data_IF_184016454590
#
_entry.id   IF_184016454590
#
_cell.length_a   1.000
_cell.length_b   1.000
_cell.length_c   1.000
_cell.angle_alpha   90.00
_cell.angle_beta   90.00
_cell.angle_gamma   90.00
#
_symmetry.space_group_name_H-M   'P 1'
#
loop_
_entity.id
_entity.type
_entity.pdbx_description
1 polymer ?
#
# COMPACT_ATOMS: atom_id res chain seq x y z
N UNK A 1 -20.89 -13.98 -31.74
CA UNK A 1 -20.80 -12.45 -31.95
C UNK A 1 -20.32 -12.57 -30.20
N UNK A 2 -19.26 -13.20 -29.76
CA UNK A 2 -18.60 -12.93 -28.01
C UNK A 2 -18.05 -11.34 -28.03
N UNK A 3 -18.44 -10.56 -27.65
CA UNK A 3 -17.83 -9.19 -27.50
C UNK A 3 -16.61 -9.03 -26.77
N UNK A 4 -15.48 -8.79 -26.93
CA UNK A 4 -14.19 -8.62 -26.13
C UNK A 4 -13.96 -7.97 -25.41
N UNK A 5 -15.07 -8.68 -23.82
CA UNK A 5 -14.73 -7.32 -22.67
C UNK A 5 -13.44 -7.24 -22.29
N UNK A 6 -13.18 -5.39 -22.50
CA UNK A 6 -11.92 -4.96 -22.30
C UNK A 6 -11.09 -5.58 -21.01
N UNK A 7 -10.06 -5.66 -21.75
CA UNK A 7 -9.38 -6.18 -19.80
C UNK A 7 -8.96 -5.42 -19.56
N UNK A 8 -9.81 -5.20 -17.88
CA UNK A 8 -9.45 -4.30 -17.06
C UNK A 8 -8.10 -4.60 -16.40
N UNK A 9 -7.99 -3.31 -16.75
CA UNK A 9 -5.51 -3.94 -16.22
C UNK A 9 -5.66 -2.93 -14.96
N UNK A 10 -5.09 -3.69 -13.83
CA UNK A 10 -5.09 -2.39 -12.75
C UNK A 10 -3.47 -3.02 -13.12
N UNK A 11 -2.56 -1.63 -13.12
CA UNK A 11 -1.45 -1.83 -12.90
C UNK A 11 -0.41 -2.02 -11.92
N UNK A 12 0.62 -2.60 -11.57
CA UNK A 12 1.40 -3.04 -10.49
C UNK A 12 1.44 -1.60 -9.41
N UNK A 13 1.25 -1.66 -8.58
CA UNK A 13 0.80 -0.34 -7.72
C UNK A 13 2.21 -0.02 -7.13
N UNK A 14 2.05 1.50 -6.92
CA UNK A 14 3.00 2.00 -6.21
C UNK A 14 3.22 2.44 -5.13
N UNK A 15 3.98 1.91 -4.60
CA UNK A 15 4.64 1.79 -2.92
C UNK A 15 5.56 2.83 -2.58
N UNK A 16 4.93 3.69 -1.43
CA UNK A 16 5.40 5.08 -0.81
C UNK A 16 5.51 4.55 0.48
N UNK A 17 6.46 4.19 1.46
CA UNK A 17 7.13 4.12 3.01
C UNK A 17 7.13 4.97 3.52
N UNK A 18 6.78 5.37 4.73
CA UNK A 18 6.78 6.45 5.16
C UNK A 18 6.46 6.09 6.76
N UNK A 19 7.36 6.96 7.49
CA UNK A 19 7.34 6.56 9.26
C UNK A 19 6.13 5.79 9.41
N UNK A 20 5.24 6.82 9.58
CA UNK A 20 4.05 6.12 9.95
C UNK A 20 2.74 4.98 9.17
N UNK A 21 3.38 4.68 8.20
CA UNK A 21 2.64 4.06 7.18
C UNK A 21 3.29 3.84 6.03
N UNK A 22 2.08 2.75 5.24
CA UNK A 22 2.95 2.49 3.51
C UNK A 22 1.56 3.04 3.25
N UNK A 23 1.71 3.70 1.81
CA UNK A 23 0.55 4.21 1.10
C UNK A 23 1.34 3.51 -0.65
N UNK A 24 -0.27 2.74 -1.27
CA UNK A 24 0.02 2.27 -2.14
C UNK A 24 -1.13 2.63 -3.35
N UNK A 25 -0.69 3.14 -4.19
CA UNK A 25 -1.22 3.86 -5.26
C UNK A 25 -1.80 2.80 -6.47
N UNK A 26 -2.61 3.13 -6.81
CA UNK A 26 -2.77 2.17 -8.37
C UNK A 26 -3.40 3.29 -9.02
N UNK A 27 -3.46 2.98 -10.19
CA UNK A 27 -3.34 3.49 -11.56
C UNK A 27 -4.33 2.18 -12.16
N UNK A 28 -5.52 3.01 -12.59
CA UNK A 28 -6.59 2.10 -13.46
C UNK A 28 -7.15 2.60 -14.79
N UNK A 29 -7.22 1.98 -15.90
CA UNK A 29 -8.05 2.94 -16.80
C UNK A 29 -9.29 2.96 -16.37
N UNK A 30 -10.38 2.46 -15.50
CA UNK A 30 -11.48 2.49 -15.56
C UNK A 30 -11.76 2.57 -13.63
N UNK A 31 -13.07 3.31 -13.21
CA UNK A 31 -12.85 3.22 -11.60
C UNK A 31 -12.90 1.69 -10.81
N UNK A 32 -11.82 1.53 -9.51
CA UNK A 32 -11.27 0.61 -9.47
C UNK A 32 -12.41 0.54 -7.82
N UNK A 33 -13.47 -0.30 -8.20
CA UNK A 33 -14.53 -1.40 -7.54
C UNK A 33 -14.23 -2.17 -6.54
N UNK A 34 -14.11 -2.62 -5.72
CA UNK A 34 -13.90 -3.75 -4.70
C UNK A 34 -13.12 -3.78 -2.99
N UNK A 35 -11.96 -3.89 -3.21
CA UNK A 35 -11.54 -4.13 -1.65
C UNK A 35 -10.15 -4.58 -1.78
N UNK A 36 -9.39 -3.45 -1.15
CA UNK A 36 -7.86 -3.38 -0.70
C UNK A 36 -7.71 -3.78 0.56
N UNK A 37 -6.87 -4.81 1.16
CA UNK A 37 -6.75 -4.98 2.40
C UNK A 37 -5.34 -5.75 2.61
N UNK A 38 -5.15 -5.72 3.65
CA UNK A 38 -3.58 -6.99 4.16
C UNK A 38 -4.40 -8.04 4.31
N UNK A 39 -3.26 -9.25 3.70
CA UNK A 39 -3.38 -10.84 3.91
C UNK A 39 -3.50 -10.83 5.43
N UNK A 40 -4.73 -11.49 5.77
CA UNK A 40 -4.99 -11.84 7.07
C UNK A 40 -5.66 -10.85 8.14
N UNK A 41 -6.15 -9.90 7.21
CA UNK A 41 -6.40 -8.54 8.31
C UNK A 41 -7.58 -7.87 7.54
N UNK A 42 -8.31 -9.14 6.82
CA UNK A 42 -9.66 -8.26 6.15
C UNK A 42 -10.68 -7.67 6.99
N UNK A 43 -10.91 -8.54 8.17
CA UNK A 43 -11.85 -7.69 8.95
C UNK A 43 -11.46 -6.68 9.99
N UNK A 44 -10.13 -6.35 9.45
CA UNK A 44 -9.81 -5.31 10.92
C UNK A 44 -9.87 -4.04 10.08
N UNK A 45 -10.66 -3.25 10.81
CA UNK A 45 -10.44 -1.43 10.95
C UNK A 45 -9.11 -0.81 10.71
N UNK A 46 -8.23 -0.36 9.22
CA UNK A 46 -7.14 0.01 9.04
C UNK A 46 -6.77 -0.92 7.76
N UNK A 47 -6.68 -2.36 8.03
CA UNK A 47 -6.08 -3.25 6.89
C UNK A 47 -6.74 -3.06 5.71
N UNK A 48 -8.40 -2.47 6.12
CA UNK A 48 -9.42 -2.97 4.48
C UNK A 48 -9.95 -1.39 4.46
N UNK A 49 -9.84 -1.46 2.99
CA UNK A 49 -10.68 -0.45 2.51
C UNK A 49 -11.52 -1.09 1.20
N UNK A 50 -12.53 -0.43 1.04
CA UNK A 50 -13.61 -1.14 0.94
C UNK A 50 -13.78 0.31 -0.47
N UNK A 51 -13.98 0.22 -2.17
CA UNK A 51 -14.02 1.05 -2.52
C UNK A 51 -15.24 1.02 -3.43
N UNK A 52 -16.34 1.83 -2.97
CA UNK A 52 -17.86 2.27 -3.75
C UNK A 52 -18.22 3.11 -4.01
N UNK A 53 -17.43 3.95 -3.61
CA UNK A 53 -18.10 5.78 -3.72
C UNK A 53 -17.15 6.27 -4.95
N UNK A 54 -17.77 7.62 -5.31
CA UNK A 54 -16.86 8.74 -6.11
C UNK A 54 -15.98 9.12 -5.30
N UNK A 55 -16.44 9.11 -3.99
CA UNK A 55 -15.14 10.05 -3.15
C UNK A 55 -13.70 9.32 -3.20
N UNK A 56 -13.91 7.99 -3.74
CA UNK A 56 -12.86 7.33 -3.61
C UNK A 56 -11.83 7.38 -4.61
N UNK A 57 -12.42 8.14 -5.74
CA UNK A 57 -11.94 8.48 -7.15
C UNK A 57 -11.43 9.39 -7.67
N UNK A 58 -10.32 9.71 -6.69
CA UNK A 58 -9.41 10.74 -7.14
C UNK A 58 -9.23 11.20 -8.72
N UNK A 59 -10.19 11.51 -9.44
CA UNK A 59 -10.72 11.77 -10.63
C UNK A 59 -9.15 13.64 -10.71
N UNK A 60 -7.70 13.14 -11.14
CA UNK A 60 -7.20 13.79 -11.78
C UNK A 60 -7.67 14.45 -12.97
N UNK A 61 -8.27 15.48 -12.91
CA UNK A 61 -9.34 16.19 -13.57
C UNK A 61 -8.42 16.70 -14.91
N UNK A 62 -7.33 16.13 -14.96
CA UNK A 62 -6.97 16.20 -16.83
C UNK A 62 -5.92 15.08 -17.23
N UNK A 63 -6.42 13.69 -16.32
CA UNK A 63 -5.25 12.52 -16.80
C UNK A 63 -6.53 11.53 -16.63
N UNK A 64 -6.40 10.60 -18.30
CA UNK A 64 -7.11 9.60 -18.73
C UNK A 64 -7.10 8.62 -17.65
N UNK A 65 -6.51 8.47 -16.45
CA UNK A 65 -6.51 7.39 -15.82
C UNK A 65 -6.84 7.64 -14.21
N UNK A 66 -7.96 6.74 -13.25
CA UNK A 66 -8.00 7.01 -11.84
C UNK A 66 -7.02 6.36 -11.01
N UNK A 67 -6.92 7.38 -10.17
CA UNK A 67 -5.52 6.95 -9.24
C UNK A 67 -6.33 6.40 -8.11
N UNK A 68 -6.45 5.74 -7.24
CA UNK A 68 -6.84 4.96 -6.10
C UNK A 68 -5.75 5.32 -5.12
N UNK A 69 -5.87 5.29 -3.36
CA UNK A 69 -4.59 5.43 -2.69
C UNK A 69 -5.11 4.60 -1.36
N UNK A 70 -4.37 3.51 -1.20
CA UNK A 70 -4.88 2.98 0.26
C UNK A 70 -3.58 2.77 0.83
N UNK A 71 -4.00 3.24 2.66
CA UNK A 71 -2.37 3.46 3.48
C UNK A 71 -2.95 2.39 4.43
N UNK A 72 -1.48 1.86 5.06
CA UNK A 72 -1.69 1.01 5.63
C UNK A 72 -1.09 1.81 7.12
N UNK A 73 -1.64 2.18 8.34
CA UNK A 73 -0.92 2.74 9.02
C UNK A 73 -0.15 1.79 9.86
N UNK A 74 1.12 1.55 10.63
CA UNK A 74 1.66 0.79 11.66
C UNK A 74 0.99 1.12 13.13
N UNK A 75 0.00 1.97 13.30
CA UNK A 75 -0.38 1.78 14.74
C UNK A 75 -1.65 0.97 14.77
N UNK A 76 -2.50 1.49 13.38
CA UNK A 76 -3.74 0.55 12.77
C UNK A 76 -3.72 -0.85 12.39
N UNK A 77 -2.63 -0.96 11.82
CA UNK A 77 -2.47 -2.50 10.32
C UNK A 77 -1.27 -2.81 10.87
N UNK A 78 -1.29 -4.57 11.44
CA UNK A 78 0.00 -4.70 12.30
C UNK A 78 0.40 -5.45 10.72
N UNK A 79 1.69 -4.78 10.45
CA UNK A 79 2.31 -5.26 9.48
C UNK A 79 3.68 -6.06 10.08
N UNK A 80 3.89 -6.90 9.49
CA UNK A 80 5.29 -7.90 9.90
C UNK A 80 6.59 -7.40 9.92
N UNK A 81 6.94 -7.07 11.31
CA UNK A 81 8.45 -5.99 11.40
C UNK A 81 9.62 -6.96 12.10
N UNK A 82 10.64 -6.67 11.06
CA UNK A 82 11.94 -7.87 11.28
C UNK A 82 12.76 -6.64 11.34
N UNK A 83 13.56 -6.76 12.68
CA UNK A 83 14.62 -6.40 12.50
C UNK A 83 16.45 -6.96 11.33
N UNK A 84 16.86 -5.92 10.84
CA UNK A 84 17.81 -6.29 10.10
C UNK A 84 19.16 -5.68 10.65
N UNK A 85 20.49 -6.30 10.54
CA UNK A 85 21.27 -6.53 11.52
C UNK A 85 22.41 -5.72 10.92
N UNK A 86 22.34 -6.54 9.54
CA UNK A 86 23.39 -5.66 8.69
C UNK A 86 23.23 -5.25 7.11
N UNK A 87 23.24 -4.19 6.78
CA UNK A 87 22.80 -2.66 7.65
C UNK A 87 22.02 -2.71 8.71
N UNK A 88 22.37 -2.17 9.98
CA UNK A 88 21.35 -1.97 10.70
C UNK A 88 20.16 -1.34 10.56
N UNK A 89 18.95 -1.66 10.57
CA UNK A 89 17.83 -1.08 10.17
C UNK A 89 16.30 -2.16 10.61
N UNK A 90 15.42 -1.82 10.00
CA UNK A 90 14.30 -2.48 10.26
C UNK A 90 13.26 -2.42 9.14
N UNK A 91 12.89 -4.08 8.60
CA UNK A 91 12.58 -4.25 7.60
C UNK A 91 10.34 -4.07 7.94
N UNK A 92 9.79 -4.09 7.38
CA UNK A 92 8.42 -3.66 7.75
C UNK A 92 7.94 -4.34 6.22
N UNK A 93 7.11 -5.25 6.37
CA UNK A 93 6.52 -6.60 5.23
C UNK A 93 4.90 -6.51 5.66
N UNK A 94 4.00 -6.79 4.50
CA UNK A 94 3.02 -7.39 4.20
C UNK A 94 2.90 -7.97 3.07
N UNK A 95 1.34 -8.38 2.87
CA UNK A 95 0.79 -8.93 1.15
C UNK A 95 -0.39 -8.14 1.45
N UNK A 96 -0.39 -7.30 0.45
CA UNK A 96 -1.42 -6.21 -0.01
C UNK A 96 -2.05 -7.26 -0.85
N UNK A 97 -3.78 -7.37 -1.03
CA UNK A 97 -4.52 -8.07 -2.29
C UNK A 97 -5.68 -6.79 -2.22
N UNK A 98 -5.43 -6.98 -3.32
CA UNK A 98 -6.76 -6.02 -4.24
C UNK A 98 -7.53 -7.13 -4.83
N UNK A 99 -8.40 -7.31 -4.40
CA UNK A 99 -9.72 -7.72 -4.90
C UNK A 99 -11.07 -6.82 -5.53
N UNK A 100 -11.26 -7.35 -6.84
CA UNK A 100 -12.00 -6.66 -7.75
C UNK A 100 -13.66 -7.02 -7.87
N UNK A 101 -13.55 -8.25 -6.45
CA UNK A 101 -15.02 -8.28 -6.42
C UNK A 101 -15.35 -8.02 -5.24
N UNK A 102 -17.03 -8.05 -4.74
CA UNK A 102 -17.60 -7.41 -3.40
C UNK A 102 -16.99 -8.63 -2.30
N UNK A 103 -17.51 -9.63 -2.70
CA UNK A 103 -17.78 -10.79 -1.63
C UNK A 103 -16.80 -11.95 -2.18
N UNK A 104 -16.13 -12.42 -2.99
CA UNK A 104 -15.47 -13.82 -3.22
C UNK A 104 -14.13 -13.07 -4.05
N UNK A 105 -13.01 -14.00 -3.79
CA UNK A 105 -11.41 -13.88 -4.23
C UNK A 105 -12.06 -14.57 -6.14
N UNK A 106 -11.39 -13.68 -6.88
CA UNK A 106 -11.81 -14.13 -8.62
C UNK A 106 -10.07 -14.13 -9.35
N UNK A 107 -10.15 -14.70 -10.26
CA UNK A 107 -9.24 -14.50 -11.20
C UNK A 107 -8.26 -13.29 -11.51
N UNK A 108 -8.99 -12.13 -11.35
CA UNK A 108 -8.71 -10.97 -11.75
C UNK A 108 -7.77 -10.27 -9.97
N UNK A 109 -7.92 -10.82 -9.09
CA UNK A 109 -7.50 -10.25 -7.62
C UNK A 109 -5.79 -10.44 -7.54
N UNK A 110 -5.11 -9.85 -7.74
CA UNK A 110 -3.95 -10.15 -7.05
C UNK A 110 -2.84 -9.43 -5.85
N UNK A 111 -1.81 -10.33 -5.41
CA UNK A 111 -1.50 -9.96 -3.76
C UNK A 111 -0.22 -9.56 -4.49
N UNK A 112 0.23 -8.53 -3.13
CA UNK A 112 1.75 -7.92 -3.88
C UNK A 112 2.50 -7.68 -2.42
N UNK A 113 3.49 -8.46 -2.80
CA UNK A 113 4.26 -8.79 -1.38
C UNK A 113 5.21 -7.04 -1.45
N UNK A 114 4.45 -6.52 -0.05
CA UNK A 114 5.02 -5.10 0.61
C UNK A 114 6.53 -5.04 0.98
N UNK A 115 7.95 -4.77 1.02
CA UNK A 115 8.65 -4.34 2.08
C UNK A 115 9.51 -3.10 2.02
N UNK A 116 8.89 -2.77 3.19
CA UNK A 116 10.01 -1.76 3.20
C UNK A 116 10.99 -1.37 4.28
N UNK A 117 12.17 -0.89 3.92
CA UNK A 117 13.94 -1.46 5.04
C UNK A 117 14.33 0.48 5.40
N UNK A 118 13.87 0.89 6.82
CA UNK A 118 14.27 1.99 7.33
C UNK A 118 16.06 1.28 8.03
N UNK A 119 16.55 2.25 7.35
CA UNK A 119 18.15 2.47 7.57
C UNK A 119 18.37 2.90 9.10
N UNK A 120 18.48 2.26 10.00
CA UNK A 120 19.17 3.11 11.77
C UNK A 120 20.23 3.83 10.89
N UNK A 121 20.05 5.24 11.32
CA UNK A 121 21.23 6.27 10.75
C UNK A 121 22.38 6.52 11.94
N UNK A 122 23.60 6.40 12.57
CA UNK A 122 24.50 6.44 13.38
C UNK A 122 24.50 7.60 13.23
N UNK A 123 23.84 8.73 13.51
CA UNK A 123 23.80 10.10 14.12
C UNK A 123 24.75 10.18 15.22
N UNK A 124 26.24 10.27 15.18
CA UNK A 124 27.39 10.47 16.48
C UNK A 124 27.15 11.92 16.26
N UNK A 125 26.67 12.36 17.52
CA UNK A 125 26.63 13.72 17.96
C UNK A 125 28.18 14.38 18.89
N UNK A 126 28.46 14.85 17.83
CA UNK A 126 30.08 15.47 18.39
C UNK A 126 30.30 15.96 19.73
N UNK A 127 29.83 16.39 20.55
CA UNK A 127 29.52 17.33 21.46
C UNK A 127 31.19 17.44 21.70
N UNK A 128 31.56 18.65 21.20
CA UNK A 128 32.41 19.48 21.44
C UNK A 128 32.47 20.39 22.78
N UNK A 129 32.97 19.30 24.72
CA UNK A 129 33.48 20.15 25.35
C UNK A 129 34.12 21.05 25.61
N UNK A 130 33.78 22.30 25.32
CA UNK A 130 34.93 23.67 25.71
C UNK A 130 34.67 23.80 27.46
N UNK A 131 35.97 23.64 28.23
CA UNK A 131 35.84 23.73 29.44
C UNK A 131 36.79 25.15 29.46
N UNK A 132 35.59 26.20 30.12
CA UNK A 132 36.31 27.35 30.68
C UNK A 132 37.18 27.53 31.48
#
# INVERSE_FOLDING_TARGET
MCGEKSKKKSGIPTIKCTPDGVYAFMNTSEPFTGHVYLKGHFGKKGCHRHFDSEEDRQVETNSPMYSTKTKFRFDACPMRRKRQINPRGLIMSGVMVVAHHSTLLTYRDRAYRIECYYREDNNVVQTEMRVK
#
